data_IF_658360470778
#
_entry.id   IF_658360470778
#
_cell.length_a   1.000
_cell.length_b   1.000
_cell.length_c   1.000
_cell.angle_alpha   90.00
_cell.angle_beta   90.00
_cell.angle_gamma   90.00
#
_symmetry.space_group_name_H-M   'P 1'
#
loop_
_entity.id
_entity.type
_entity.pdbx_description
1 polymer ?
#
# COMPACT_ATOMS: atom_id res chain seq x y z
N UNK A 1 -0.96 -4.27 8.22
CA UNK A 1 -2.81 -4.08 8.71
C UNK A 1 -3.47 -3.63 7.31
N UNK A 2 -4.66 -3.52 7.51
CA UNK A 2 -5.63 -3.10 6.03
C UNK A 2 -6.52 -1.65 6.50
N UNK A 3 -6.82 -1.07 5.56
CA UNK A 3 -7.50 -0.06 6.59
C UNK A 3 -8.99 0.21 5.95
N UNK A 4 -9.45 -1.20 5.60
CA UNK A 4 -10.78 -1.23 5.08
C UNK A 4 -11.78 -0.36 6.44
N UNK A 5 -11.50 -0.77 7.63
CA UNK A 5 -12.46 -0.36 8.34
C UNK A 5 -12.67 1.09 8.74
N UNK A 6 -11.42 1.67 8.83
CA UNK A 6 -10.87 3.60 8.54
C UNK A 6 -11.52 3.96 7.21
N UNK A 7 -11.53 3.35 5.79
CA UNK A 7 -12.55 3.81 4.89
C UNK A 7 -13.89 3.86 5.08
N UNK A 8 -14.52 2.49 5.40
CA UNK A 8 -16.08 2.28 5.80
C UNK A 8 -16.05 3.14 6.99
N UNK A 9 -15.71 3.42 8.00
CA UNK A 9 -16.09 4.67 8.77
C UNK A 9 -16.32 5.87 8.51
N UNK A 10 -15.49 6.55 7.75
CA UNK A 10 -15.23 7.70 6.70
C UNK A 10 -16.09 7.96 6.13
N UNK A 11 -17.14 6.88 5.42
CA UNK A 11 -17.87 6.92 4.36
C UNK A 11 -19.92 6.39 5.08
N UNK A 12 -19.75 5.68 6.52
CA UNK A 12 -20.76 5.75 7.20
C UNK A 12 -21.29 4.61 6.77
N UNK A 13 -20.24 3.32 6.67
CA UNK A 13 -20.75 2.02 5.62
C UNK A 13 -20.14 0.43 6.71
N UNK A 14 -21.20 -0.35 6.81
CA UNK A 14 -20.57 -1.19 7.24
C UNK A 14 -19.73 -2.43 7.08
N UNK A 15 -19.35 -3.59 7.87
CA UNK A 15 -18.72 -4.58 6.49
C UNK A 15 -19.38 -5.37 5.90
N UNK A 16 -20.86 -5.24 6.44
CA UNK A 16 -21.99 -6.20 5.40
C UNK A 16 -22.16 -5.27 3.91
N UNK A 17 -22.36 -3.99 4.45
CA UNK A 17 -22.43 -3.58 3.03
C UNK A 17 -20.98 -3.64 2.04
N UNK A 18 -20.05 -3.67 2.52
CA UNK A 18 -18.46 -3.66 1.67
C UNK A 18 -18.86 -5.28 1.24
N UNK A 19 -19.66 -6.40 2.48
CA UNK A 19 -19.57 -7.51 1.66
C UNK A 19 -20.69 -8.14 0.84
N UNK A 20 -21.90 -7.72 1.14
CA UNK A 20 -23.25 -7.45 0.00
C UNK A 20 -22.66 -6.44 -1.20
N UNK A 21 -21.88 -5.82 -1.43
CA UNK A 21 -21.02 -5.00 -2.64
C UNK A 21 -20.36 -6.77 -3.02
N UNK A 22 -19.22 -6.61 -2.81
CA UNK A 22 -18.45 -7.45 -3.22
C UNK A 22 -18.62 -9.10 -3.21
N UNK A 23 -19.72 -9.39 -3.16
CA UNK A 23 -20.62 -10.43 -2.94
C UNK A 23 -19.92 -11.96 -2.13
N UNK A 24 -19.73 -11.21 -1.07
CA UNK A 24 -18.79 -12.37 0.07
C UNK A 24 -19.29 -12.32 1.23
N UNK A 25 -19.54 -13.45 2.37
CA UNK A 25 -19.60 -12.87 3.60
C UNK A 25 -18.97 -11.87 4.10
N UNK A 26 -19.68 -11.36 5.45
CA UNK A 26 -19.55 -10.67 6.46
C UNK A 26 -18.11 -11.14 6.74
N UNK A 27 -18.28 -12.08 7.07
CA UNK A 27 -17.09 -13.06 8.41
C UNK A 27 -15.73 -12.80 7.08
N UNK A 28 -15.65 -12.75 6.20
CA UNK A 28 -14.52 -13.05 5.08
C UNK A 28 -13.92 -11.29 5.18
N UNK A 29 -15.29 -10.38 5.11
CA UNK A 29 -14.52 -9.38 4.93
C UNK A 29 -13.55 -8.78 6.59
N UNK A 30 -14.24 -9.35 7.66
CA UNK A 30 -13.64 -9.42 8.71
C UNK A 30 -12.26 -9.92 9.12
N UNK A 31 -12.13 -11.13 8.47
CA UNK A 31 -10.84 -11.57 8.08
C UNK A 31 -10.01 -10.60 7.56
N UNK A 32 -10.06 -10.22 6.61
CA UNK A 32 -9.27 -8.70 5.61
C UNK A 32 -9.16 -7.90 6.60
N UNK A 33 -10.13 -7.22 6.98
CA UNK A 33 -10.21 -6.36 7.73
C UNK A 33 -9.33 -6.14 9.12
N UNK A 34 -8.89 -7.34 9.53
CA UNK A 34 -8.33 -7.79 10.86
C UNK A 34 -6.79 -8.13 10.34
N UNK A 35 -6.69 -8.22 9.14
CA UNK A 35 -5.39 -9.11 8.25
C UNK A 35 -5.17 -10.64 8.55
N UNK A 36 -5.93 -11.31 9.73
CA UNK A 36 -6.73 -12.64 9.53
C UNK A 36 -6.18 -13.47 8.27
N UNK A 37 -6.44 -12.98 6.96
CA UNK A 37 -6.26 -13.61 5.67
C UNK A 37 -6.50 -12.07 4.45
N UNK A 38 -5.03 -13.30 3.95
CA UNK A 38 -5.06 -11.87 2.56
C UNK A 38 -6.04 -12.28 1.40
N UNK A 39 -6.60 -11.55 1.00
CA UNK A 39 -7.28 -11.66 -0.44
C UNK A 39 -6.65 -12.06 -1.52
N UNK A 40 -6.64 -12.94 -2.35
CA UNK A 40 -6.22 -12.92 -3.52
C UNK A 40 -6.42 -11.51 -4.19
N UNK A 41 -4.99 -10.95 -5.14
CA UNK A 41 -5.32 -10.02 -6.14
C UNK A 41 -6.46 -9.47 -6.77
N UNK A 42 -7.08 -10.31 -7.39
CA UNK A 42 -8.10 -10.20 -7.88
C UNK A 42 -9.48 -9.70 -6.72
N UNK A 43 -9.82 -10.24 -5.89
CA UNK A 43 -10.15 -9.90 -4.62
C UNK A 43 -9.62 -8.59 -3.90
N UNK A 44 -8.59 -8.42 -3.58
CA UNK A 44 -8.20 -7.24 -3.38
C UNK A 44 -8.63 -5.63 -4.26
N UNK A 45 -8.56 -6.03 -5.63
CA UNK A 45 -9.13 -5.12 -6.61
C UNK A 45 -10.84 -5.53 -6.18
N UNK A 46 -11.63 -6.75 -6.08
CA UNK A 46 -13.02 -5.98 -5.57
C UNK A 46 -13.40 -5.07 -4.77
N UNK A 47 -12.66 -5.24 -3.67
CA UNK A 47 -12.64 -4.54 -2.56
C UNK A 47 -12.27 -3.13 -2.73
N UNK A 48 -11.50 -3.03 -3.35
CA UNK A 48 -11.05 -1.16 -3.94
C UNK A 48 -12.11 -0.94 -4.52
N UNK A 49 -12.63 -1.76 -5.40
CA UNK A 49 -13.77 -1.10 -6.42
C UNK A 49 -15.02 -1.18 -5.95
N UNK A 50 -15.04 -2.22 -4.70
CA UNK A 50 -16.77 -1.80 -4.06
C UNK A 50 -16.31 -0.76 -3.11
N UNK A 51 -15.91 -0.59 -2.53
CA UNK A 51 -15.37 0.80 -1.54
C UNK A 51 -15.47 1.98 -2.32
N UNK A 52 -15.32 2.35 -3.46
CA UNK A 52 -15.41 3.50 -4.49
C UNK A 52 -16.81 3.27 -4.92
N UNK A 53 -17.67 2.12 -5.09
CA UNK A 53 -18.72 2.55 -5.45
C UNK A 53 -20.05 2.50 -4.17
N UNK A 54 -19.39 2.65 -3.17
CA UNK A 54 -19.92 2.73 -1.68
C UNK A 54 -20.18 4.11 -1.32
N UNK A 55 -18.74 5.05 -2.31
CA UNK A 55 -18.94 6.31 -1.54
C UNK A 55 -17.16 6.99 -1.50
N UNK A 56 -16.50 5.70 -1.28
CA UNK A 56 -15.40 6.34 -1.05
C UNK A 56 -14.23 6.63 -2.35
N UNK A 57 -13.03 7.26 -2.49
CA UNK A 57 -12.09 7.87 -3.65
C UNK A 57 -10.76 6.95 -2.91
N UNK A 58 -10.40 5.55 -3.13
CA UNK A 58 -9.55 4.83 -2.86
C UNK A 58 -8.67 4.17 -3.51
N UNK A 59 -7.37 4.24 -3.54
CA UNK A 59 -6.68 3.42 -4.31
C UNK A 59 -6.18 2.52 -3.86
N UNK A 60 -5.52 1.43 -4.18
CA UNK A 60 -5.07 -0.31 -3.93
C UNK A 60 -4.52 0.08 -2.83
N UNK A 61 -3.16 0.96 -2.82
CA UNK A 61 -2.23 1.09 -1.28
C UNK A 61 -3.33 2.06 -0.48
N UNK A 62 -3.86 2.99 -0.11
CA UNK A 62 -4.72 3.13 0.20
C UNK A 62 -5.21 2.48 1.52
N UNK A 63 -6.24 0.84 0.53
CA UNK A 63 -6.97 -0.31 1.20
C UNK A 63 -6.05 -0.69 2.08
N UNK A 64 -4.75 -1.56 0.98
CA UNK A 64 -3.73 -2.16 1.49
C UNK A 64 -2.24 -1.63 1.11
N UNK A 65 -2.08 -0.99 2.25
CA UNK A 65 -0.61 -0.23 2.25
C UNK A 65 0.56 -1.15 2.50
N UNK A 66 1.75 -0.94 2.01
CA UNK A 66 2.75 -1.64 2.16
C UNK A 66 3.35 -2.04 3.46
N UNK A 67 3.63 -2.98 4.14
CA UNK A 67 4.10 -3.42 5.37
C UNK A 67 5.35 -3.02 5.43
N UNK A 68 6.09 -2.15 4.67
CA UNK A 68 7.58 -1.93 5.35
C UNK A 68 7.65 -0.17 5.01
N UNK A 69 6.36 0.82 4.51
CA UNK A 69 6.31 1.77 4.32
C UNK A 69 5.78 2.68 5.41
N UNK A 70 5.38 1.57 6.83
CA UNK A 70 4.59 2.25 8.06
C UNK A 70 5.58 2.03 9.06
N UNK A 71 6.69 1.56 8.94
CA UNK A 71 7.77 1.90 10.31
C UNK A 71 8.81 3.21 10.79
N UNK A 72 8.35 4.33 11.15
CA UNK A 72 8.84 5.46 11.30
C UNK A 72 10.79 5.03 11.59
N UNK A 73 11.42 3.83 11.98
CA UNK A 73 12.70 3.39 11.80
C UNK A 73 12.97 2.66 10.32
N UNK A 74 12.25 2.40 9.73
CA UNK A 74 13.13 1.75 8.51
C UNK A 74 13.17 2.46 7.34
N UNK A 75 13.66 4.10 7.52
CA UNK A 75 14.35 4.92 6.67
C UNK A 75 15.68 5.08 6.70
N UNK A 76 16.47 4.21 7.26
CA UNK A 76 17.87 4.22 7.57
C UNK A 76 18.82 3.43 6.58
N UNK A 77 17.95 2.51 5.77
CA UNK A 77 18.74 1.68 4.71
C UNK A 77 18.78 1.86 3.60
N UNK A 78 18.30 2.75 2.77
CA UNK A 78 18.50 2.85 1.07
C UNK A 78 19.66 4.52 1.07
N UNK A 79 19.81 5.16 2.02
CA UNK A 79 20.99 5.72 1.57
C UNK A 79 22.42 5.48 2.05
N UNK A 80 23.36 4.36 1.90
CA UNK A 80 24.75 4.13 2.29
C UNK A 80 25.17 3.14 1.01
N UNK A 81 24.29 3.02 -0.39
CA UNK A 81 25.02 2.78 -1.57
C UNK A 81 25.20 4.10 -2.65
N UNK A 82 24.91 5.44 -2.45
CA UNK A 82 25.67 6.31 -3.18
C UNK A 82 26.45 7.11 -2.69
N UNK A 83 28.02 6.77 -2.22
CA UNK A 83 29.19 7.30 -1.66
C UNK A 83 29.86 7.75 -3.55
N UNK A 84 29.87 8.93 -4.29
CA UNK A 84 30.40 9.48 -5.00
C UNK A 84 31.83 9.91 -4.84
N UNK A 85 32.64 9.47 -4.93
CA UNK A 85 34.22 9.32 -4.64
C UNK A 85 34.77 10.06 -6.01
N UNK A 86 33.93 11.55 -6.39
CA UNK A 86 35.05 11.78 -6.43
C UNK A 86 36.12 12.53 -6.54
N UNK A 87 37.65 11.51 -7.57
CA UNK A 87 38.49 12.42 -7.91
C UNK A 87 39.82 11.77 -8.25
N UNK A 88 40.00 11.31 -9.31
CA UNK A 88 41.56 11.57 -9.76
C UNK A 88 41.70 11.83 -11.44
N UNK A 89 41.89 13.28 -11.81
CA UNK A 89 42.59 14.24 -12.90
C UNK A 89 43.91 14.18 -12.98
N UNK A 90 44.56 13.07 -13.82
CA UNK A 90 46.33 13.49 -13.49
C UNK A 90 46.06 14.21 -14.67
N UNK A 91 46.56 15.60 -15.19
CA UNK A 91 46.80 16.52 -16.51
C UNK A 91 47.73 15.65 -17.10
N UNK A 92 47.87 16.16 -18.37
CA UNK A 92 49.27 16.12 -19.10
C UNK A 92 49.50 14.64 -19.98
N UNK A 93 48.80 14.91 -21.21
CA UNK A 93 49.63 15.34 -22.56
C UNK A 93 49.09 15.63 -24.02
N UNK A 94 49.48 17.06 -24.39
CA UNK A 94 49.26 17.48 -25.46
C UNK A 94 51.12 17.70 -26.02
N UNK A 95 51.26 17.75 -27.23
CA UNK A 95 52.11 18.07 -28.23
C UNK A 95 53.25 17.07 -28.41
N UNK A 96 53.47 16.44 -28.73
CA UNK A 96 53.75 16.93 -30.76
C UNK A 96 53.56 15.62 -31.54
#
# INVERSE_FOLDING_TARGET
>A
MTNIKKILKAINRSQDDLASEVGISQGSVNHYANGNRKPSYDMAWKVVNALNRLGSSCSFSDVFPDPLECDPHAVNQLNDKQDNSVLDIPKSASVA
#
